data_IF_158528966322
#
_entry.id   IF_158528966322
#
_cell.length_a   1.000
_cell.length_b   1.000
_cell.length_c   1.000
_cell.angle_alpha   90.00
_cell.angle_beta   90.00
_cell.angle_gamma   90.00
#
_symmetry.space_group_name_H-M   'P 1'
#
loop_
_entity.id
_entity.type
_entity.pdbx_description
1 polymer ?
#
# COMPACT_ATOMS: atom_id res chain seq x y z
N UNK A 1 4.05 3.94 22.36
CA UNK A 1 3.36 4.70 21.69
C UNK A 1 2.23 3.87 20.97
N UNK A 2 1.46 4.37 20.95
CA UNK A 2 0.12 3.54 20.42
C UNK A 2 0.20 4.19 18.77
N UNK A 3 -0.20 2.76 17.87
CA UNK A 3 0.37 3.38 16.25
C UNK A 3 -0.79 4.22 15.64
N UNK A 4 -1.61 4.97 16.61
CA UNK A 4 -2.30 5.81 15.75
C UNK A 4 -1.97 7.45 15.72
N UNK A 5 -0.80 7.73 16.50
CA UNK A 5 0.29 8.63 16.69
C UNK A 5 1.28 8.92 15.93
N UNK A 6 1.28 7.84 15.24
CA UNK A 6 3.11 7.81 14.16
C UNK A 6 2.60 7.44 13.10
N UNK A 7 4.03 7.89 12.21
CA UNK A 7 3.86 7.17 10.46
C UNK A 7 4.29 5.53 10.65
N UNK A 8 3.28 5.29 9.58
CA UNK A 8 3.21 4.13 9.56
C UNK A 8 3.49 3.01 8.19
N UNK A 9 3.78 2.35 8.12
CA UNK A 9 4.46 2.15 6.38
C UNK A 9 4.31 0.33 5.78
N UNK A 10 3.13 -0.10 5.48
CA UNK A 10 3.36 -1.52 4.83
C UNK A 10 2.98 -1.71 3.64
N UNK A 11 3.96 -2.62 3.60
CA UNK A 11 4.56 -3.17 2.60
C UNK A 11 4.12 -4.74 1.42
N UNK A 12 3.57 -4.79 0.72
CA UNK A 12 2.94 -6.08 0.08
C UNK A 12 4.14 -6.06 -1.04
N UNK A 13 4.83 -7.54 -0.36
CA UNK A 13 5.72 -8.21 -2.16
C UNK A 13 4.89 -9.04 -2.71
N UNK A 14 5.52 -8.97 -3.46
CA UNK A 14 5.21 -10.31 -4.61
C UNK A 14 6.33 -10.21 -5.57
N UNK A 15 5.89 -11.44 -5.89
CA UNK A 15 6.80 -12.37 -6.96
C UNK A 15 6.64 -11.78 -8.33
N UNK A 16 7.43 -11.51 -9.20
CA UNK A 16 7.61 -11.84 -10.46
C UNK A 16 7.04 -13.22 -11.42
N UNK A 17 7.42 -14.33 -10.57
CA UNK A 17 6.86 -15.34 -11.17
C UNK A 17 5.52 -15.47 -11.37
N UNK A 18 4.98 -14.60 -10.61
CA UNK A 18 3.30 -14.53 -10.86
C UNK A 18 2.81 -13.58 -11.85
N UNK A 19 3.55 -12.80 -12.56
CA UNK A 19 3.58 -11.67 -13.29
C UNK A 19 2.12 -12.58 -14.56
N UNK A 20 1.70 -11.45 -14.78
CA UNK A 20 0.39 -11.91 -15.80
C UNK A 20 -0.93 -12.94 -15.43
N UNK A 21 -0.12 -13.59 -14.65
CA UNK A 21 -1.77 -14.40 -13.41
C UNK A 21 -2.35 -13.63 -12.65
N UNK A 22 -3.65 -14.28 -12.94
CA UNK A 22 -5.01 -14.20 -12.17
C UNK A 22 -4.56 -14.51 -10.64
N UNK A 23 -4.67 -13.22 -9.55
CA UNK A 23 -4.89 -13.15 -8.40
C UNK A 23 -5.90 -12.53 -7.68
N UNK A 24 -6.91 -13.46 -6.60
CA UNK A 24 -7.26 -13.05 -5.70
C UNK A 24 -7.04 -12.32 -4.74
N UNK A 25 -7.73 -10.77 -4.68
CA UNK A 25 -7.26 -9.99 -3.66
C UNK A 25 -8.58 -9.60 -2.56
N UNK A 26 -8.49 -9.89 -1.41
CA UNK A 26 -10.00 -9.28 -0.33
C UNK A 26 -8.98 -8.67 1.08
N UNK A 27 -8.40 -7.44 0.47
CA UNK A 27 -7.57 -6.29 1.23
C UNK A 27 -7.74 -5.29 1.90
N UNK A 28 -8.21 -5.41 3.22
CA UNK A 28 -9.07 -4.19 3.70
C UNK A 28 -7.48 -3.05 4.33
N UNK A 29 -7.52 -1.59 4.20
CA UNK A 29 -6.78 -1.07 5.45
C UNK A 29 -7.93 -0.67 6.18
N UNK A 30 -7.21 -1.27 7.71
CA UNK A 30 -7.87 -0.58 9.09
C UNK A 30 -6.90 0.22 9.16
N UNK A 31 -7.17 1.47 10.10
CA UNK A 31 -6.71 2.81 9.90
C UNK A 31 -7.26 3.69 10.98
N UNK A 32 -6.47 3.83 11.58
CA UNK A 32 -6.55 5.09 12.89
C UNK A 32 -5.74 5.88 12.91
N UNK A 33 -5.73 7.12 13.26
CA UNK A 33 -4.99 8.28 12.80
C UNK A 33 -5.05 9.48 13.69
N UNK A 34 -4.13 9.90 15.07
CA UNK A 34 -4.93 11.11 16.09
C UNK A 34 -3.76 11.65 16.17
N UNK A 35 -3.46 13.10 14.85
CA UNK A 35 -2.95 13.75 14.75
C UNK A 35 -2.95 15.21 15.41
N UNK A 36 -2.10 15.76 16.24
CA UNK A 36 -2.25 16.98 16.96
C UNK A 36 -1.44 17.50 15.75
N UNK A 37 -0.88 18.33 16.36
CA UNK A 37 -0.26 19.47 15.67
C UNK A 37 1.24 18.81 14.30
N UNK A 38 1.96 17.91 15.06
CA UNK A 38 2.47 16.94 14.29
C UNK A 38 2.12 16.18 12.82
N UNK A 39 2.29 15.90 12.07
CA UNK A 39 1.79 15.36 10.95
C UNK A 39 2.08 14.19 10.89
N UNK A 40 1.19 13.33 10.98
CA UNK A 40 0.92 11.71 11.00
C UNK A 40 0.78 10.93 9.65
N UNK A 41 1.73 10.14 8.78
CA UNK A 41 0.97 9.60 7.38
C UNK A 41 1.39 8.28 7.49
N UNK A 42 0.43 7.28 7.08
CA UNK A 42 0.24 6.30 6.84
C UNK A 42 0.54 5.59 5.38
N UNK A 43 0.80 4.64 5.07
CA UNK A 43 1.50 4.29 3.47
C UNK A 43 1.12 2.50 3.17
N UNK A 44 0.90 2.08 2.39
CA UNK A 44 0.67 1.12 1.79
C UNK A 44 1.55 1.17 0.59
N UNK A 45 2.57 0.27 0.32
CA UNK A 45 3.03 0.34 -0.29
C UNK A 45 3.43 -1.48 -1.17
N UNK A 46 3.63 -1.11 -2.54
CA UNK A 46 3.55 -2.30 -3.31
C UNK A 46 5.17 -2.89 -3.92
N UNK A 47 6.02 -3.77 -3.50
CA UNK A 47 6.97 -4.31 -4.18
C UNK A 47 7.55 -5.49 -4.92
N UNK A 48 8.29 -5.82 -5.34
CA UNK A 48 8.65 -7.16 -6.42
C UNK A 48 9.85 -7.64 -4.70
N UNK A 49 9.67 -8.64 -4.94
CA UNK A 49 10.58 -9.32 -3.80
C UNK A 49 12.13 -9.71 -3.83
N UNK A 50 12.50 -9.59 -5.42
CA UNK A 50 14.08 -9.69 -5.84
C UNK A 50 13.80 -7.57 -6.45
N UNK A 51 13.65 -7.10 -6.19
CA UNK A 51 13.79 -5.72 -6.65
C UNK A 51 14.07 -4.70 -5.32
N UNK A 52 14.54 -3.33 -5.42
CA UNK A 52 14.40 -2.43 -4.42
C UNK A 52 13.69 -1.55 -4.27
N UNK A 53 12.93 -1.25 -5.52
CA UNK A 53 12.03 0.41 -5.55
C UNK A 53 10.69 -0.33 -5.14
N UNK A 54 9.95 0.41 -4.30
CA UNK A 54 8.59 0.13 -4.11
C UNK A 54 7.86 1.36 -4.47
N UNK A 55 6.11 0.99 -5.06
CA UNK A 55 5.40 2.03 -5.40
C UNK A 55 4.21 2.65 -4.32
N UNK A 56 3.55 3.38 -3.83
CA UNK A 56 2.81 3.68 -3.19
C UNK A 56 1.57 3.59 -3.67
N UNK A 57 0.64 2.84 -3.18
CA UNK A 57 -1.00 2.76 -3.96
C UNK A 57 -1.82 2.63 -2.99
N UNK A 58 -1.43 3.31 -1.46
CA UNK A 58 -2.41 3.90 -0.70
C UNK A 58 -1.48 4.90 0.68
N UNK A 59 -2.07 6.25 0.75
CA UNK A 59 -1.51 6.77 1.50
C UNK A 59 -3.21 7.98 2.63
N UNK A 60 -2.70 8.07 3.65
CA UNK A 60 -3.64 8.77 4.45
C UNK A 60 -3.33 9.24 6.03
N UNK A 61 -3.39 10.44 6.00
CA UNK A 61 -2.92 11.34 6.81
C UNK A 61 -2.60 12.79 7.23
N UNK A 62 -2.01 13.56 7.41
CA UNK A 62 -1.99 14.99 8.25
C UNK A 62 -1.97 14.95 9.18
N UNK A 63 -2.11 16.85 9.46
CA UNK A 63 -1.73 17.33 11.01
C UNK A 63 -3.21 17.67 11.31
N UNK A 64 -3.63 17.80 12.21
CA UNK A 64 -4.65 18.05 12.98
C UNK A 64 -6.20 17.80 12.78
N UNK A 65 -5.75 16.08 12.75
CA UNK A 65 -6.85 15.52 12.36
C UNK A 65 -7.42 13.97 12.87
N UNK A 66 -8.34 13.81 13.49
CA UNK A 66 -8.45 12.70 14.21
C UNK A 66 -9.44 11.62 12.66
N UNK A 67 -8.66 10.64 12.77
CA UNK A 67 -9.80 9.67 10.98
C UNK A 67 -9.26 8.08 11.90
N UNK A 68 -10.83 7.46 12.06
CA UNK A 68 -10.93 5.86 11.68
C UNK A 68 -11.12 5.73 10.52
N UNK A 69 -10.86 4.93 9.16
CA UNK A 69 -11.27 4.65 8.21
C UNK A 69 -10.85 2.68 8.42
N UNK A 70 -12.56 2.22 8.24
CA UNK A 70 -11.79 0.73 7.51
C UNK A 70 -12.35 0.83 5.70
N UNK A 71 -11.89 0.81 4.71
CA UNK A 71 -12.16 0.48 3.50
C UNK A 71 -11.56 -0.51 2.62
N UNK A 72 -12.15 -1.04 1.94
CA UNK A 72 -11.53 -2.43 0.72
C UNK A 72 -9.99 -1.13 0.22
N UNK A 73 -8.89 -2.11 0.05
CA UNK A 73 -7.92 -1.22 -0.90
C UNK A 73 -7.59 -2.14 -2.25
N UNK A 74 -7.99 -3.46 -1.82
CA UNK A 74 -8.16 -4.42 -3.16
C UNK A 74 -9.18 -5.48 -2.90
N UNK A 75 -10.33 -5.51 -3.63
CA UNK A 75 -11.35 -6.59 -3.54
C UNK A 75 -11.92 -7.30 -4.75
N UNK A 76 -11.16 -8.52 -5.28
CA UNK A 76 -11.82 -9.38 -6.43
C UNK A 76 -10.33 -9.94 -6.97
N UNK A 77 -10.53 -10.13 -8.42
CA UNK A 77 -9.25 -10.44 -9.22
C UNK A 77 -8.51 -9.53 -9.84
N UNK A 78 -7.25 -9.64 -9.60
CA UNK A 78 -6.06 -8.91 -10.01
C UNK A 78 -5.02 -9.50 -11.09
N UNK A 79 -4.94 -8.96 -12.06
CA UNK A 79 -3.72 -9.33 -12.78
C UNK A 79 -1.73 -8.38 -12.65
N UNK A 80 -1.17 -9.04 -11.80
CA UNK A 80 -0.03 -8.11 -11.92
C UNK A 80 0.80 -7.80 -12.89
N UNK A 81 1.18 -6.67 -13.20
CA UNK A 81 2.02 -5.67 -14.19
C UNK A 81 3.27 -5.32 -13.59
N UNK A 82 4.03 -5.40 -14.97
CA UNK A 82 5.56 -4.85 -14.88
C UNK A 82 5.43 -3.18 -14.61
N UNK A 83 5.87 -2.43 -13.85
CA UNK A 83 6.19 -0.80 -13.96
C UNK A 83 7.31 -0.47 -13.73
N UNK A 84 8.01 0.16 -14.73
CA UNK A 84 9.69 0.50 -14.80
C UNK A 84 9.20 2.11 -14.04
N UNK A 85 10.11 1.96 -12.78
CA UNK A 85 10.63 3.03 -11.87
C UNK A 85 11.92 3.64 -11.32
N UNK A 86 12.12 4.50 -11.66
CA UNK A 86 13.87 4.95 -10.89
C UNK A 86 14.42 3.98 -11.26
N UNK A 87 14.51 3.16 -12.20
CA UNK A 87 16.09 1.98 -12.78
C UNK A 87 15.60 0.60 -12.46
N UNK A 88 14.31 0.26 -11.73
CA UNK A 88 13.78 -0.65 -10.93
C UNK A 88 12.71 -0.93 -11.67
N UNK A 89 12.11 -2.51 -11.38
CA UNK A 89 10.12 -2.58 -11.41
C UNK A 89 9.98 -2.58 -10.43
N UNK A 90 8.66 -2.24 -10.54
CA UNK A 90 7.74 -2.30 -9.09
C UNK A 90 6.47 -3.13 -9.83
N UNK A 91 5.35 -3.92 -8.63
CA UNK A 91 4.10 -4.42 -9.26
C UNK A 91 3.03 -3.12 -9.68
N UNK A 92 2.53 -3.38 -10.01
CA UNK A 92 1.26 -2.58 -10.58
C UNK A 92 -0.38 -3.99 -10.65
N UNK A 93 -0.92 -3.15 -9.69
CA UNK A 93 -2.41 -4.27 -10.14
C UNK A 93 -3.28 -3.71 -11.05
N UNK A 94 -3.32 -4.55 -11.97
CA UNK A 94 -4.54 -4.23 -12.74
C UNK A 94 -5.91 -5.31 -12.51
N UNK A 95 -6.75 -4.48 -12.20
CA UNK A 95 -8.27 -4.97 -11.94
C UNK A 95 -8.69 -5.94 -13.08
N UNK A 96 -9.60 -7.38 -12.41
CA UNK A 96 -10.05 -7.68 -14.21
C UNK A 96 -11.66 -7.40 -13.71
#
# INVERSE_FOLDING_TARGET
MTSQYSNQDVTLVFYSSDDDKPIYLDIYVDVSIYAGSSSVKKYVYLKYSSESQKSIIYERGGSNMTLNDYSPLFRGWYIQKRLYKSGSYVPALVKL
#
